data_IF_715423525093
#
_entry.id   IF_715423525093
#
_cell.length_a   1.000
_cell.length_b   1.000
_cell.length_c   1.000
_cell.angle_alpha   90.00
_cell.angle_beta   90.00
_cell.angle_gamma   90.00
#
_symmetry.space_group_name_H-M   'P 1'
#
loop_
_entity.id
_entity.type
_entity.pdbx_description
1 polymer ?
#
# COMPACT_ATOMS: atom_id res chain seq x y z
N UNK A 1 10.72 -4.23 -3.34
CA UNK A 1 10.26 -5.24 -4.04
C UNK A 1 12.02 -5.11 -4.80
N UNK A 2 11.14 -3.61 -5.97
CA UNK A 2 12.23 -3.78 -6.94
C UNK A 2 13.56 -2.55 -6.06
N UNK A 3 14.92 -3.70 -6.07
CA UNK A 3 15.84 -2.78 -5.12
C UNK A 3 16.56 -1.34 -6.24
N UNK A 4 15.95 -1.30 -7.43
CA UNK A 4 16.67 -0.14 -8.07
C UNK A 4 15.91 1.15 -7.11
N UNK A 5 14.89 0.75 -6.72
CA UNK A 5 14.15 2.15 -5.83
C UNK A 5 14.34 1.94 -4.69
N UNK A 6 14.66 1.10 -4.04
CA UNK A 6 15.72 1.33 -2.41
C UNK A 6 17.01 1.72 -2.77
N UNK A 7 17.80 1.93 -4.01
CA UNK A 7 18.81 2.58 -4.06
C UNK A 7 19.87 2.73 -2.97
N UNK A 8 19.89 1.64 -3.01
CA UNK A 8 21.23 1.39 -2.00
C UNK A 8 21.18 2.34 -0.34
N UNK A 9 19.89 2.76 0.03
CA UNK A 9 19.54 3.58 0.99
C UNK A 9 19.77 2.82 2.51
N UNK A 10 19.30 1.97 2.97
CA UNK A 10 19.52 0.82 3.90
C UNK A 10 19.57 -1.12 2.95
N UNK A 11 20.02 -1.05 2.44
CA UNK A 11 20.99 -2.44 1.75
C UNK A 11 21.81 -3.16 2.39
N UNK A 12 21.34 -4.69 2.54
CA UNK A 12 22.30 -5.56 2.78
C UNK A 12 23.42 -6.04 2.17
N UNK A 13 23.48 -5.38 1.09
CA UNK A 13 24.75 -6.36 -0.03
C UNK A 13 25.29 -4.75 0.47
N UNK A 14 25.39 -3.70 1.05
CA UNK A 14 26.45 -2.48 0.93
C UNK A 14 27.40 -3.25 2.31
N UNK A 15 28.74 -2.60 2.72
CA UNK A 15 29.19 -2.59 3.39
C UNK A 15 28.30 -2.24 5.82
N UNK A 16 28.98 -3.14 5.58
CA UNK A 16 28.52 -2.80 7.21
C UNK A 16 28.54 -1.63 7.90
N UNK A 17 29.70 -0.54 7.86
CA UNK A 17 29.89 0.57 8.34
C UNK A 17 29.11 1.44 7.12
N UNK A 18 27.98 1.02 6.27
CA UNK A 18 26.96 2.16 5.58
C UNK A 18 26.14 2.34 6.41
N UNK A 19 25.78 3.84 6.42
CA UNK A 19 24.54 4.51 6.82
C UNK A 19 23.23 3.43 6.26
N UNK A 20 22.60 3.57 7.20
CA UNK A 20 21.20 2.92 6.74
C UNK A 20 20.53 4.12 7.29
N UNK A 21 19.70 5.28 5.50
CA UNK A 21 18.99 5.59 5.28
C UNK A 21 17.57 5.70 4.95
N UNK A 22 16.65 6.83 5.12
CA UNK A 22 15.84 6.43 4.67
C UNK A 22 15.43 6.72 3.27
N UNK A 23 16.06 7.33 2.24
CA UNK A 23 16.54 7.53 0.79
C UNK A 23 15.44 8.11 0.45
N UNK A 24 14.63 6.74 -1.03
CA UNK A 24 13.57 6.95 -1.66
C UNK A 24 11.91 6.37 -0.84
N UNK A 25 12.26 5.64 0.48
CA UNK A 25 11.08 5.25 1.01
C UNK A 25 10.57 7.12 1.66
N UNK A 26 9.27 6.03 1.71
CA UNK A 26 8.20 7.14 2.64
C UNK A 26 8.68 7.38 3.98
N UNK A 27 8.28 8.64 4.49
CA UNK A 27 9.10 9.19 5.88
C UNK A 27 8.33 8.31 7.21
N UNK A 28 6.73 8.45 6.98
CA UNK A 28 5.95 8.17 7.73
C UNK A 28 5.17 7.36 6.60
N UNK A 29 4.29 6.02 7.15
CA UNK A 29 3.32 5.15 6.81
C UNK A 29 2.25 4.91 7.85
N UNK A 30 0.93 5.52 7.29
CA UNK A 30 -0.14 4.90 7.77
C UNK A 30 -1.06 3.54 7.64
N UNK A 31 -0.65 2.49 8.62
CA UNK A 31 -1.46 1.47 8.57
C UNK A 31 -2.90 1.76 8.80
N UNK A 32 -3.42 1.86 7.28
CA UNK A 32 -5.29 1.51 7.19
C UNK A 32 -5.78 0.28 8.10
N UNK A 33 -6.83 0.72 8.32
CA UNK A 33 -7.83 -0.14 9.00
C UNK A 33 -9.46 0.09 8.80
N UNK A 34 -9.72 1.53 8.68
CA UNK A 34 -10.60 2.19 8.16
C UNK A 34 -10.75 3.43 7.12
N UNK A 35 -11.83 3.55 6.71
CA UNK A 35 -12.11 4.56 5.53
C UNK A 35 -11.53 6.20 6.75
N UNK A 36 -11.09 5.71 7.76
CA UNK A 36 -11.12 7.10 8.00
C UNK A 36 -9.56 7.05 8.49
N UNK A 37 -8.74 6.86 8.75
CA UNK A 37 -7.48 6.53 8.36
C UNK A 37 -6.87 7.48 7.51
N UNK A 38 -7.73 6.76 6.19
CA UNK A 38 -7.12 7.54 4.88
C UNK A 38 -7.51 8.81 4.97
N UNK A 39 -9.07 9.05 5.73
CA UNK A 39 -9.42 10.63 5.27
C UNK A 39 -8.57 11.54 6.48
N UNK A 40 -8.22 10.83 7.29
CA UNK A 40 -7.29 12.18 8.19
C UNK A 40 -6.11 12.09 7.84
N UNK A 41 -5.68 11.27 7.37
CA UNK A 41 -3.87 11.22 6.24
C UNK A 41 -3.85 12.28 5.48
N UNK A 42 -5.24 12.18 5.04
CA UNK A 42 -4.99 12.87 3.62
C UNK A 42 -5.17 14.38 3.87
N UNK A 43 -5.89 14.47 5.27
CA UNK A 43 -6.97 15.91 5.80
C UNK A 43 -4.97 16.34 6.02
N UNK A 44 -3.75 15.40 7.21
CA UNK A 44 -2.88 16.10 7.57
C UNK A 44 -2.03 16.37 6.30
N UNK A 45 -1.69 15.44 5.30
CA UNK A 45 -1.19 15.60 4.28
C UNK A 45 -1.22 16.96 3.93
N UNK A 46 -2.82 17.28 3.18
CA UNK A 46 -3.17 18.77 2.47
C UNK A 46 -2.55 19.79 3.50
N UNK A 47 -2.93 19.87 5.07
CA UNK A 47 -3.01 20.70 6.22
C UNK A 47 -1.25 21.41 5.90
N UNK A 48 -0.13 20.26 5.58
CA UNK A 48 1.26 20.11 6.27
C UNK A 48 1.73 20.11 4.71
N UNK A 49 1.16 20.38 3.36
CA UNK A 49 1.61 19.88 2.23
C UNK A 49 2.14 18.94 1.56
N UNK A 50 2.46 17.87 2.51
CA UNK A 50 2.88 16.96 2.39
C UNK A 50 3.03 15.61 1.19
N UNK A 51 3.39 15.31 0.33
CA UNK A 51 3.21 14.07 -0.42
C UNK A 51 2.83 13.34 0.18
N UNK A 52 1.76 12.75 -0.60
CA UNK A 52 0.55 10.77 -0.63
C UNK A 52 1.36 10.19 -1.50
N UNK A 53 1.85 8.87 -1.06
CA UNK A 53 1.79 7.48 -1.81
C UNK A 53 1.09 6.80 -1.36
N UNK A 54 0.49 5.98 -1.74
CA UNK A 54 -0.33 4.32 -1.78
C UNK A 54 0.86 3.04 -2.14
N UNK A 55 0.67 2.25 -1.09
CA UNK A 55 1.04 1.06 -0.90
C UNK A 55 0.14 0.17 -0.87
N UNK A 56 0.15 -1.02 -1.50
CA UNK A 56 -0.22 -2.09 -0.88
C UNK A 56 0.84 -2.83 -0.80
N UNK A 57 1.47 -4.11 -1.65
CA UNK A 57 2.26 -4.81 -1.69
C UNK A 57 4.17 -4.49 -1.50
N UNK A 58 4.22 -3.34 -2.41
CA UNK A 58 5.29 -2.69 -2.69
C UNK A 58 5.81 -3.21 -4.38
N UNK A 59 4.72 -4.17 -4.72
CA UNK A 59 5.58 -4.45 -6.48
C UNK A 59 5.65 -3.81 -6.98
N UNK A 60 5.39 -2.67 -7.15
CA UNK A 60 5.19 -1.59 -8.16
C UNK A 60 6.69 -1.79 -8.59
N UNK A 61 6.75 -1.35 -10.23
CA UNK A 61 8.14 -1.94 -10.69
C UNK A 61 8.80 -0.38 -11.13
N UNK A 62 7.83 0.89 -11.12
CA UNK A 62 7.72 1.91 -11.43
C UNK A 62 8.01 2.72 -10.36
N UNK A 63 8.33 2.93 -8.93
CA UNK A 63 8.45 3.02 -7.92
C UNK A 63 7.09 3.95 -7.46
N UNK A 64 6.14 3.77 -7.94
CA UNK A 64 4.85 4.03 -7.61
C UNK A 64 4.60 4.02 -6.26
N UNK A 65 4.67 3.27 -5.56
CA UNK A 65 4.37 3.27 -4.22
C UNK A 65 5.48 2.84 -3.24
N UNK A 66 6.48 4.40 -3.70
CA UNK A 66 7.39 5.16 -2.30
C UNK A 66 8.14 6.19 -2.67
N UNK A 67 8.33 7.30 -1.81
CA UNK A 67 8.85 8.58 -2.30
C UNK A 67 9.29 9.04 -1.02
N UNK A 68 10.89 9.42 -1.19
CA UNK A 68 11.37 10.29 -0.33
C UNK A 68 10.63 11.77 0.13
N UNK A 69 10.34 11.75 1.63
CA UNK A 69 9.83 13.17 2.24
C UNK A 69 8.21 12.61 1.90
N UNK A 70 8.08 11.41 1.90
CA UNK A 70 6.30 11.55 1.72
C UNK A 70 5.59 10.78 3.29
N UNK A 71 4.28 10.86 2.99
CA UNK A 71 3.53 9.88 4.04
C UNK A 71 2.84 8.77 2.89
N UNK A 72 3.00 7.46 3.23
CA UNK A 72 2.35 6.09 2.90
C UNK A 72 0.84 5.81 3.39
N UNK A 73 0.77 5.80 2.71
CA UNK A 73 -1.06 5.56 2.89
C UNK A 73 -1.02 3.68 2.96
N UNK A 74 -0.86 2.83 3.65
CA UNK A 74 -0.18 1.19 3.81
C UNK A 74 -1.60 0.68 3.83
N UNK A 75 -2.50 0.24 2.66
CA UNK A 75 -3.72 -0.77 3.18
C UNK A 75 -3.02 -2.27 2.98
N UNK A 76 -2.39 -2.86 3.25
CA UNK A 76 -1.84 -4.27 2.80
C UNK A 76 -3.07 -4.99 3.96
N UNK A 77 -3.46 -3.97 5.05
CA UNK A 77 -3.75 -4.69 6.29
C UNK A 77 -5.75 -5.50 5.61
N UNK A 78 -6.18 -4.44 5.10
CA UNK A 78 -7.27 -4.63 4.57
C UNK A 78 -7.68 -5.77 4.02
N UNK A 79 -7.68 -7.22 4.80
CA UNK A 79 -7.59 -8.44 4.20
C UNK A 79 -9.31 -9.12 4.02
N UNK A 80 -10.54 -8.18 4.69
CA UNK A 80 -12.09 -8.58 4.37
C UNK A 80 -12.16 -9.17 3.14
N UNK A 81 -12.76 -10.08 3.31
CA UNK A 81 -13.16 -11.03 2.12
C UNK A 81 -14.54 -11.71 2.22
N UNK A 82 -15.56 -11.30 1.25
CA UNK A 82 -17.49 -11.57 1.19
C UNK A 82 -17.84 -12.03 -0.17
N UNK A 83 -18.00 -13.51 -0.03
CA UNK A 83 -19.11 -13.90 -0.99
C UNK A 83 -20.52 -13.68 -1.26
N UNK A 84 -20.71 -13.15 -2.34
CA UNK A 84 -22.44 -12.76 -2.15
C UNK A 84 -23.13 -12.99 -3.62
N UNK A 85 -24.28 -12.95 -3.45
CA UNK A 85 -25.39 -12.83 -4.07
C UNK A 85 -25.73 -11.68 -4.58
N UNK A 86 -25.05 -10.97 -5.80
CA UNK A 86 -24.52 -10.17 -6.42
C UNK A 86 -25.99 -9.47 -7.64
N UNK A 87 -26.49 -8.39 -7.71
CA UNK A 87 -27.20 -8.41 -8.74
C UNK A 87 -27.49 -6.85 -8.94
N UNK A 88 -27.89 -6.54 -9.92
CA UNK A 88 -27.32 -5.20 -11.04
C UNK A 88 -27.99 -5.45 -12.63
N UNK A 89 -28.02 -4.06 -12.76
CA UNK A 89 -28.57 -4.25 -14.74
C UNK A 89 -27.84 -4.82 -15.42
N UNK A 90 -26.47 -5.04 -15.06
CA UNK A 90 -25.37 -5.34 -16.25
C UNK A 90 -25.03 -6.61 -15.03
N UNK A 91 -25.19 -7.15 -14.20
CA UNK A 91 -24.40 -8.52 -13.89
C UNK A 91 -25.67 -9.61 -12.82
N UNK A 92 -25.60 -10.72 -12.63
CA UNK A 92 -26.53 -11.25 -12.19
C UNK A 92 -25.85 -12.91 -11.49
N UNK A 93 -25.43 -12.96 -10.73
CA UNK A 93 -24.54 -13.88 -10.04
C UNK A 93 -23.94 -13.77 -8.91
N UNK A 94 -22.36 -14.79 -8.39
CA UNK A 94 -21.89 -14.71 -7.59
C UNK A 94 -20.65 -13.69 -7.49
N UNK A 95 -20.55 -12.70 -6.44
CA UNK A 95 -19.74 -11.85 -6.18
C UNK A 95 -18.34 -11.61 -5.18
N UNK A 96 -17.44 -11.26 -5.65
CA UNK A 96 -16.39 -11.24 -4.42
C UNK A 96 -16.17 -9.69 -4.28
N UNK A 97 -16.57 -9.33 -2.72
CA UNK A 97 -16.27 -8.38 -2.44
C UNK A 97 -15.06 -8.51 -1.52
N UNK A 98 -13.96 -7.56 -1.72
CA UNK A 98 -12.76 -7.97 -1.48
C UNK A 98 -12.14 -6.66 -0.68
N UNK A 99 -11.07 -6.41 0.30
CA UNK A 99 -10.51 -5.56 0.83
C UNK A 99 -9.21 -5.37 -0.04
N UNK A 100 -9.07 -3.69 -0.21
CA UNK A 100 -7.78 -3.22 -0.65
C UNK A 100 -6.47 -4.02 -0.83
N UNK A 101 -6.00 -4.86 0.43
CA UNK A 101 -4.96 -5.01 0.83
C UNK A 101 -5.02 -7.19 0.49
N UNK A 102 -6.01 -7.81 0.03
CA UNK A 102 -6.05 -9.13 -0.62
C UNK A 102 -5.29 -9.35 -1.53
N UNK A 103 -4.39 -10.06 -1.24
CA UNK A 103 -3.85 -11.01 -2.47
C UNK A 103 -4.37 -12.12 -3.02
N UNK A 104 -3.13 -12.09 -4.52
CA UNK A 104 -4.31 -13.11 -5.64
C UNK A 104 -4.24 -14.66 -4.52
N UNK A 105 -3.22 -14.89 -3.31
CA UNK A 105 -3.35 -16.26 -2.75
C UNK A 105 -4.59 -15.80 -1.72
N UNK A 106 -4.75 -14.87 -1.01
CA UNK A 106 -5.64 -14.91 -0.08
C UNK A 106 -7.48 -15.22 -0.87
N UNK A 107 -7.29 -14.61 -2.06
CA UNK A 107 -8.67 -14.56 -3.08
C UNK A 107 -8.94 -15.95 -3.45
N UNK A 108 -7.95 -16.41 -3.95
CA UNK A 108 -8.01 -17.76 -4.97
C UNK A 108 -8.73 -18.39 -3.69
N UNK A 109 -7.82 -18.82 -2.36
CA UNK A 109 -8.57 -19.80 -1.02
C UNK A 109 -9.89 -19.03 -0.55
N UNK A 110 -10.12 -17.86 -0.97
CA UNK A 110 -11.82 -17.75 -0.54
C UNK A 110 -13.16 -17.90 -1.72
N UNK A 111 -12.41 -17.88 -3.17
CA UNK A 111 -13.59 -18.36 -4.02
C UNK A 111 -13.87 -19.67 -4.25
#
# INVERSE_FOLDING_TARGET
MAPHFANRSCDRFTATSSKCVIGTYVSYAVAVRYADDVTEALAIAERHNVRVFIRNTGHDYNGKSTGAGSLGIWTHRLKDVRILQYRSAHYNGKAMQMGAGVQGLEAYAAA
#
